data_IF_535714748730
#
_entry.id   IF_535714748730
#
_cell.length_a   1.000
_cell.length_b   1.000
_cell.length_c   1.000
_cell.angle_alpha   90.00
_cell.angle_beta   90.00
_cell.angle_gamma   90.00
#
_symmetry.space_group_name_H-M   'P 1'
#
loop_
_entity.id
_entity.type
_entity.pdbx_description
1 polymer ?
#
# COMPACT_ATOMS: atom_id res chain seq x y z
N UNK A 1 -73.91 -27.38 39.01
CA UNK A 1 -75.13 -26.84 38.49
C UNK A 1 -74.09 -25.97 37.48
N UNK A 2 -75.08 -25.19 37.14
CA UNK A 2 -74.74 -23.87 35.72
C UNK A 2 -73.93 -24.37 34.40
N UNK A 3 -74.97 -24.43 33.92
CA UNK A 3 -74.56 -24.45 32.35
C UNK A 3 -74.77 -23.08 32.21
N UNK A 4 -74.21 -22.14 30.88
CA UNK A 4 -74.09 -21.75 30.35
C UNK A 4 -73.72 -21.64 28.79
N UNK A 5 -74.87 -21.60 27.82
CA UNK A 5 -75.03 -21.51 26.22
C UNK A 5 -74.72 -19.70 25.80
N UNK A 6 -73.93 -19.51 25.11
CA UNK A 6 -73.90 -18.45 23.93
C UNK A 6 -72.79 -18.82 22.98
N UNK A 7 -73.29 -19.54 22.06
CA UNK A 7 -74.41 -19.22 20.31
C UNK A 7 -73.50 -17.64 20.23
N UNK A 8 -73.29 -17.22 19.00
CA UNK A 8 -73.34 -16.25 18.13
C UNK A 8 -71.65 -15.88 17.36
N UNK A 9 -71.09 -16.18 16.63
CA UNK A 9 -71.87 -15.93 14.83
C UNK A 9 -70.72 -15.68 14.58
N UNK A 10 -70.41 -16.11 12.83
CA UNK A 10 -70.06 -15.52 11.49
C UNK A 10 -68.28 -15.69 11.36
N UNK A 11 -67.51 -16.06 10.50
CA UNK A 11 -68.55 -16.94 9.14
C UNK A 11 -67.54 -17.38 8.26
N UNK A 12 -67.44 -18.67 7.72
CA UNK A 12 -67.04 -19.00 6.34
C UNK A 12 -65.58 -18.51 5.87
N UNK A 13 -65.46 -19.15 5.10
CA UNK A 13 -65.29 -20.34 3.82
C UNK A 13 -63.93 -20.92 3.56
N UNK A 14 -64.40 -21.70 3.44
CA UNK A 14 -63.33 -23.14 2.55
C UNK A 14 -62.67 -22.00 1.42
N UNK A 15 -61.22 -22.49 1.22
CA UNK A 15 -60.98 -23.59 -0.23
C UNK A 15 -59.44 -24.30 -0.36
N UNK A 16 -59.32 -25.16 -0.19
CA UNK A 16 -58.14 -26.59 -0.44
C UNK A 16 -58.03 -26.27 -2.06
N UNK A 17 -56.77 -26.01 -2.43
CA UNK A 17 -56.15 -26.50 -3.90
C UNK A 17 -54.58 -26.30 -3.70
N UNK A 18 -54.52 -28.31 -4.22
CA UNK A 18 -53.40 -28.73 -4.14
C UNK A 18 -53.14 -27.76 -5.34
N UNK A 19 -52.28 -27.87 -5.91
CA UNK A 19 -51.29 -27.89 -7.52
C UNK A 19 -50.23 -28.50 -7.15
N UNK A 20 -49.88 -30.02 -7.15
CA UNK A 20 -48.53 -30.14 -7.65
C UNK A 20 -48.51 -30.63 -9.29
N UNK A 21 -46.93 -29.03 -8.90
CA UNK A 21 -46.48 -29.57 -10.34
C UNK A 21 -44.95 -29.55 -10.23
N UNK A 22 -43.95 -30.13 -11.41
CA UNK A 22 -42.57 -31.20 -10.76
C UNK A 22 -41.54 -29.93 -10.61
N UNK A 23 -40.56 -30.23 -9.59
CA UNK A 23 -39.23 -29.97 -10.09
C UNK A 23 -38.94 -28.78 -9.36
N UNK A 24 -38.47 -28.89 -7.83
CA UNK A 24 -36.91 -28.22 -8.01
C UNK A 24 -36.02 -29.11 -7.34
N UNK A 25 -34.60 -29.77 -7.86
CA UNK A 25 -33.46 -29.87 -6.72
C UNK A 25 -32.78 -29.21 -5.63
N UNK A 26 -33.08 -29.29 -4.65
CA UNK A 26 -32.49 -28.63 -3.48
C UNK A 26 -31.11 -28.56 -3.95
N UNK A 27 -30.45 -27.53 -4.47
CA UNK A 27 -28.80 -26.99 -4.69
C UNK A 27 -28.57 -25.83 -3.42
N UNK A 28 -28.08 -26.82 -2.72
CA UNK A 28 -27.52 -25.89 -1.64
C UNK A 28 -26.67 -25.35 -1.84
N UNK A 29 -26.86 -23.92 -1.53
CA UNK A 29 -26.12 -22.89 -1.64
C UNK A 29 -24.95 -22.78 -0.68
N UNK A 30 -23.95 -23.42 -1.63
CA UNK A 30 -22.51 -23.39 -0.78
C UNK A 30 -22.36 -22.01 -1.43
N UNK A 31 -22.44 -20.61 -0.52
CA UNK A 31 -21.59 -19.44 -0.51
C UNK A 31 -20.16 -19.70 -1.02
N UNK A 32 -20.28 -19.64 -2.34
CA UNK A 32 -18.82 -19.53 -3.04
C UNK A 32 -18.68 -17.81 -2.89
N UNK A 33 -17.57 -17.38 -1.91
CA UNK A 33 -16.95 -16.41 -2.15
C UNK A 33 -16.25 -16.22 -3.73
N UNK A 34 -17.44 -15.83 -4.56
CA UNK A 34 -16.23 -15.25 -5.37
C UNK A 34 -15.45 -13.83 -4.87
N UNK A 35 -14.22 -14.54 -4.89
CA UNK A 35 -12.96 -13.77 -4.95
C UNK A 35 -13.45 -12.38 -5.77
N UNK A 36 -14.26 -11.75 -5.27
CA UNK A 36 -13.85 -10.06 -6.44
C UNK A 36 -12.35 -10.04 -6.43
N UNK A 37 -11.64 -10.50 -7.71
CA UNK A 37 -10.00 -9.48 -7.34
C UNK A 37 -10.05 -8.46 -7.80
N UNK A 38 -10.22 -7.54 -6.35
CA UNK A 38 -9.97 -6.48 -5.97
C UNK A 38 -8.73 -6.15 -6.53
N UNK A 39 -8.97 -5.18 -8.10
CA UNK A 39 -8.11 -4.33 -8.26
C UNK A 39 -6.92 -3.41 -7.47
N UNK A 40 -5.82 -3.80 -7.20
CA UNK A 40 -4.70 -2.95 -6.32
C UNK A 40 -5.41 -1.45 -6.46
N UNK A 41 -5.18 -0.90 -5.55
CA UNK A 41 -5.12 0.44 -5.61
C UNK A 41 -3.65 1.20 -6.70
N UNK A 42 -4.00 2.23 -7.37
CA UNK A 42 -3.43 3.03 -8.17
C UNK A 42 -2.37 3.32 -7.29
N UNK A 43 -0.97 4.37 -7.63
CA UNK A 43 -0.05 4.28 -7.05
C UNK A 43 -0.21 6.15 -6.93
N UNK A 44 -0.69 6.89 -7.81
CA UNK A 44 -1.40 7.92 -7.51
C UNK A 44 -2.24 8.05 -6.58
N UNK A 45 -3.34 7.39 -6.36
CA UNK A 45 -3.98 7.46 -5.17
C UNK A 45 -3.45 7.59 -3.91
N UNK A 46 -3.04 6.15 -3.99
CA UNK A 46 -1.67 6.02 -2.83
C UNK A 46 -1.05 7.18 -2.11
N UNK A 47 -0.32 7.63 -2.53
CA UNK A 47 0.61 9.39 -2.50
C UNK A 47 -0.21 10.10 -2.57
N UNK A 48 -1.10 10.44 -2.97
CA UNK A 48 -2.27 11.38 -2.50
C UNK A 48 -3.13 11.04 -1.29
N UNK A 49 -2.97 9.99 -0.53
CA UNK A 49 -3.67 9.68 0.64
C UNK A 49 -2.64 8.78 1.38
N UNK A 50 -1.33 9.15 1.56
CA UNK A 50 -0.26 8.45 1.84
C UNK A 50 -0.28 8.58 3.38
N UNK A 51 -0.62 10.08 4.06
CA UNK A 51 -0.68 10.23 5.24
C UNK A 51 -1.79 9.49 6.19
N UNK A 52 -2.89 9.22 5.24
CA UNK A 52 -4.16 8.52 5.83
C UNK A 52 -4.17 7.20 6.13
N UNK A 53 -3.58 6.79 4.96
CA UNK A 53 -3.43 5.08 4.84
C UNK A 53 -2.05 5.02 5.61
N UNK A 54 -1.16 5.31 6.31
CA UNK A 54 0.16 5.61 6.20
C UNK A 54 -0.19 4.59 7.94
N UNK A 55 0.53 2.90 8.08
CA UNK A 55 1.07 1.78 8.60
C UNK A 55 -0.36 1.01 8.74
N UNK A 56 -1.07 1.24 7.52
CA UNK A 56 -2.36 0.01 7.02
C UNK A 56 -1.56 -0.71 6.07
N UNK A 57 -2.19 -2.03 5.83
CA UNK A 57 -2.21 -3.03 4.76
C UNK A 57 -3.42 -2.12 3.77
N UNK A 58 -2.48 -2.34 2.66
CA UNK A 58 -2.75 -1.75 1.47
C UNK A 58 -2.22 -2.95 0.02
N UNK A 59 -3.88 -2.96 -0.69
CA UNK A 59 -2.96 -4.05 -1.72
C UNK A 59 -2.94 -2.20 -3.16
N UNK A 60 -1.63 -2.46 -4.18
CA UNK A 60 -1.25 -1.48 -5.02
C UNK A 60 -0.87 -2.41 -6.17
N UNK A 61 -1.55 -1.42 -7.31
CA UNK A 61 -0.50 -1.98 -8.62
C UNK A 61 0.00 -0.92 -9.46
N UNK A 62 0.87 -1.01 -9.71
CA UNK A 62 2.22 -0.51 -11.25
C UNK A 62 3.18 -1.22 -11.91
N UNK A 63 3.02 -0.48 -12.60
CA UNK A 63 4.27 -1.33 -13.55
C UNK A 63 5.75 -0.84 -13.07
N UNK A 64 6.22 -1.95 -12.78
CA UNK A 64 7.54 -2.07 -11.93
C UNK A 64 9.17 -1.78 -13.05
N UNK A 65 9.49 -0.67 -12.85
CA UNK A 65 10.36 -0.16 -13.53
C UNK A 65 11.99 -0.35 -13.46
N UNK A 66 12.00 -0.83 -11.87
CA UNK A 66 13.15 -1.49 -11.22
C UNK A 66 13.57 -2.73 -10.56
N UNK A 67 14.29 -3.44 -10.10
CA UNK A 67 14.17 -4.05 -9.03
C UNK A 67 15.82 -3.87 -9.16
N UNK A 68 16.06 -3.73 -7.91
CA UNK A 68 17.97 -3.20 -7.11
C UNK A 68 18.64 -4.33 -7.25
N UNK A 69 19.50 -4.11 -8.11
CA UNK A 69 20.76 -4.95 -8.24
C UNK A 69 21.37 -5.42 -6.44
N UNK A 70 20.88 -5.37 -5.54
CA UNK A 70 21.56 -5.89 -4.36
C UNK A 70 20.55 -6.53 -3.92
N UNK A 71 20.21 -7.98 -4.49
CA UNK A 71 19.82 -9.46 -4.15
C UNK A 71 18.17 -9.00 -4.57
N UNK A 72 17.79 -7.84 -5.45
CA UNK A 72 16.54 -7.89 -5.72
C UNK A 72 15.29 -7.79 -4.91
N UNK A 73 15.39 -7.13 -3.19
CA UNK A 73 15.14 -6.73 -2.11
C UNK A 73 13.91 -5.60 -2.35
N UNK A 74 14.26 -5.24 -3.22
CA UNK A 74 13.58 -3.64 -3.69
C UNK A 74 12.98 -3.67 -5.33
N UNK A 75 11.67 -3.39 -5.17
CA UNK A 75 11.06 -2.84 -6.62
C UNK A 75 10.84 -1.43 -6.70
N UNK A 76 10.48 -0.75 -7.83
CA UNK A 76 10.13 0.19 -7.98
C UNK A 76 8.92 0.43 -9.03
N UNK A 77 7.58 0.76 -7.63
CA UNK A 77 5.97 0.52 -8.96
C UNK A 77 6.33 2.17 -9.25
N UNK A 78 5.93 2.57 -10.45
CA UNK A 78 5.51 3.83 -11.00
C UNK A 78 4.08 3.64 -11.04
N UNK A 79 3.61 4.45 -10.85
CA UNK A 79 2.26 5.50 -11.48
C UNK A 79 1.68 5.52 -12.65
N UNK A 80 1.16 6.60 -12.47
CA UNK A 80 0.48 6.99 -14.16
C UNK A 80 1.74 7.62 -15.07
N UNK A 81 2.79 8.54 -14.87
CA UNK A 81 3.60 8.97 -14.90
C UNK A 81 4.90 8.86 -13.86
N UNK A 82 6.16 8.95 -14.49
CA UNK A 82 7.59 8.69 -13.65
C UNK A 82 8.18 9.80 -12.60
N UNK A 83 6.77 10.51 -12.45
CA UNK A 83 7.30 11.62 -11.18
C UNK A 83 6.16 10.70 -9.99
N UNK A 84 5.55 9.93 -10.42
CA UNK A 84 4.69 9.49 -8.87
C UNK A 84 4.93 7.83 -9.20
N UNK A 85 6.51 7.51 -8.02
CA UNK A 85 6.88 6.51 -8.03
C UNK A 85 6.90 5.97 -6.24
N UNK A 86 6.36 4.62 -6.42
CA UNK A 86 6.95 4.29 -4.83
C UNK A 86 7.64 2.83 -4.97
N UNK A 87 8.59 2.82 -3.71
CA UNK A 87 9.52 1.74 -3.19
C UNK A 87 8.74 0.64 -2.67
N UNK A 88 8.92 -0.66 -3.13
CA UNK A 88 8.85 -1.69 -2.12
C UNK A 88 9.77 -2.72 -1.91
N UNK A 89 9.96 -2.79 -0.80
CA UNK A 89 10.70 -3.60 -0.16
C UNK A 89 10.15 -4.98 0.04
N UNK A 90 10.73 -6.24 -0.13
CA UNK A 90 10.59 -7.40 0.00
C UNK A 90 10.14 -7.85 1.58
N UNK A 91 10.53 -7.23 2.67
CA UNK A 91 10.47 -7.78 3.84
C UNK A 91 10.44 -8.88 3.55
N UNK A 92 9.75 -10.17 4.80
CA UNK A 92 10.21 -11.62 4.58
C UNK A 92 10.21 -12.71 3.48
N UNK A 93 9.65 -11.56 2.69
CA UNK A 93 9.81 -12.38 0.82
C UNK A 93 11.09 -12.54 0.75
N UNK A 94 12.11 -11.99 1.00
CA UNK A 94 13.32 -12.08 0.61
C UNK A 94 13.60 -11.00 -0.37
N UNK A 95 13.05 -11.78 -1.88
CA UNK A 95 13.22 -11.22 -2.60
C UNK A 95 12.09 -11.07 -4.16
N UNK A 96 12.01 -10.43 -4.72
CA UNK A 96 11.23 -10.55 -5.93
C UNK A 96 11.63 -10.77 -6.70
N UNK A 97 11.16 -11.62 -7.84
CA UNK A 97 11.14 -12.17 -9.15
C UNK A 97 11.90 -10.94 -10.04
N UNK A 98 13.13 -10.98 -11.25
CA UNK A 98 13.37 -10.51 -12.03
C UNK A 98 11.89 -10.16 -13.06
N UNK A 99 11.08 -10.98 -13.40
CA UNK A 99 9.98 -10.63 -14.18
C UNK A 99 9.10 -9.64 -13.57
N UNK A 100 9.28 -9.14 -12.59
CA UNK A 100 8.40 -7.75 -12.02
C UNK A 100 8.81 -6.82 -12.88
N UNK A 101 10.35 -6.36 -13.34
CA UNK A 101 10.48 -5.40 -14.42
C UNK A 101 9.78 -5.36 -15.80
N UNK A 102 9.07 -4.01 -16.27
CA UNK A 102 8.23 -3.97 -17.65
C UNK A 102 7.13 -4.24 -17.48
N UNK A 103 6.66 -5.26 -16.26
CA UNK A 103 5.25 -5.76 -16.13
C UNK A 103 4.64 -5.11 -15.24
N UNK A 104 3.45 -5.07 -14.92
CA UNK A 104 2.34 -4.73 -14.31
C UNK A 104 2.45 -5.72 -12.78
N UNK A 105 3.01 -5.11 -11.37
CA UNK A 105 2.75 -5.87 -10.01
C UNK A 105 1.77 -5.26 -9.47
N UNK A 106 0.98 -6.18 -8.78
CA UNK A 106 0.16 -6.11 -8.07
C UNK A 106 0.89 -6.44 -6.60
N UNK A 107 1.11 -5.88 -5.40
CA UNK A 107 1.89 -5.41 -4.01
C UNK A 107 0.69 -5.60 -3.32
N UNK A 108 0.96 -6.51 -1.86
CA UNK A 108 0.17 -6.22 -0.77
C UNK A 108 1.31 -5.94 0.16
N UNK A 109 0.84 -4.91 0.78
CA UNK A 109 1.84 -5.06 2.44
C UNK A 109 1.64 -3.71 3.04
N UNK A 110 2.53 -3.34 4.14
CA UNK A 110 1.95 -2.20 4.85
C UNK A 110 2.67 -1.20 4.21
N UNK A 111 1.97 0.53 4.48
CA UNK A 111 2.28 1.51 4.15
C UNK A 111 3.20 2.05 5.20
N UNK A 112 4.72 2.28 4.93
CA UNK A 112 5.10 2.72 5.87
C UNK A 112 5.63 4.32 5.95
N UNK A 113 5.53 5.11 6.68
CA UNK A 113 5.99 6.63 7.13
C UNK A 113 7.32 6.56 7.51
N UNK A 114 8.59 6.86 6.52
CA UNK A 114 9.95 7.20 6.80
C UNK A 114 9.99 8.48 6.74
N UNK A 115 9.91 8.99 8.26
CA UNK A 115 10.19 10.63 8.50
C UNK A 115 11.64 10.99 8.48
N UNK A 116 12.29 12.58 7.66
CA UNK A 116 13.11 12.83 7.82
C UNK A 116 13.01 14.21 8.48
N UNK A 117 13.68 14.39 9.87
CA UNK A 117 13.64 15.45 10.70
C UNK A 117 14.68 15.58 11.04
N UNK A 118 15.33 17.06 11.85
CA UNK A 118 16.58 17.76 12.41
C UNK A 118 17.28 16.26 12.99
N UNK A 119 16.59 15.57 14.12
CA UNK A 119 17.17 14.65 14.43
C UNK A 119 17.95 13.30 13.44
N UNK A 120 17.35 13.03 12.60
CA UNK A 120 17.97 12.01 11.64
C UNK A 120 19.00 12.80 10.86
N UNK A 121 18.73 13.48 10.37
CA UNK A 121 19.87 14.47 9.64
C UNK A 121 21.29 15.04 10.81
N UNK A 122 20.97 15.59 12.13
CA UNK A 122 22.03 15.02 12.71
C UNK A 122 23.00 13.61 12.47
N UNK A 123 22.28 12.66 13.15
CA UNK A 123 22.61 11.24 12.91
C UNK A 123 23.64 10.85 11.90
N UNK A 124 22.71 11.32 10.70
CA UNK A 124 23.21 11.71 9.26
C UNK A 124 25.01 11.90 9.06
N UNK A 125 24.39 12.84 9.48
CA UNK A 125 26.25 14.28 9.61
C UNK A 125 27.58 13.88 10.87
N UNK A 126 26.76 12.67 11.51
CA UNK A 126 28.21 12.41 12.63
C UNK A 126 27.98 11.14 11.79
N UNK A 127 27.48 9.83 11.18
CA UNK A 127 28.00 8.89 10.70
C UNK A 127 28.54 9.79 9.30
N UNK A 128 28.45 10.36 8.13
CA UNK A 128 29.07 10.94 7.91
C UNK A 128 30.85 11.18 8.13
N UNK A 129 30.98 12.14 9.61
CA UNK A 129 31.97 12.85 10.04
C UNK A 129 32.73 11.08 10.20
N UNK A 130 32.16 10.02 10.98
CA UNK A 130 32.89 8.82 11.25
C UNK A 130 33.35 7.78 9.81
N UNK A 131 32.14 7.99 9.29
CA UNK A 131 32.61 7.54 7.76
C UNK A 131 34.33 7.79 6.59
N UNK A 132 34.05 9.52 7.04
CA UNK A 132 35.24 10.22 6.55
C UNK A 132 36.50 9.83 6.99
N UNK A 133 36.21 9.45 8.27
CA UNK A 133 37.09 8.57 9.38
C UNK A 133 37.80 7.71 8.77
N UNK A 134 36.99 6.72 7.81
CA UNK A 134 37.22 5.48 7.78
C UNK A 134 36.96 5.20 6.24
N UNK A 135 38.27 5.49 5.68
CA UNK A 135 38.08 5.12 4.24
C UNK A 135 37.68 3.97 3.08
N UNK A 136 36.16 3.66 2.96
CA UNK A 136 35.71 2.58 2.28
C UNK A 136 34.76 3.11 1.63
N UNK A 137 34.90 2.68 -0.02
CA UNK A 137 33.99 3.38 -0.80
C UNK A 137 32.30 3.48 -0.74
N UNK A 138 31.86 4.26 -1.22
CA UNK A 138 30.65 4.02 -1.72
C UNK A 138 29.36 2.86 -1.27
N UNK A 139 28.86 3.59 -0.02
CA UNK A 139 27.63 3.05 0.34
C UNK A 139 26.18 3.40 0.83
N UNK A 140 26.52 5.27 1.23
CA UNK A 140 25.50 5.65 1.64
C UNK A 140 24.61 6.67 0.79
N UNK A 141 24.76 6.66 -0.80
CA UNK A 141 23.94 7.11 -1.79
C UNK A 141 23.16 6.04 -2.03
N UNK A 142 21.96 5.95 -1.92
CA UNK A 142 21.39 4.97 -2.47
C UNK A 142 20.70 4.85 -3.91
N UNK A 143 19.95 4.17 -4.36
CA UNK A 143 20.10 4.44 -5.53
C UNK A 143 19.35 5.19 -6.68
N UNK A 144 19.90 5.83 -7.81
CA UNK A 144 18.99 7.21 -8.43
C UNK A 144 17.57 6.89 -8.28
N UNK A 145 17.01 5.23 -8.48
CA UNK A 145 15.41 5.51 -8.49
C UNK A 145 15.40 5.40 -7.00
N UNK A 146 16.00 5.18 -5.37
CA UNK A 146 15.77 5.85 -4.27
C UNK A 146 15.54 7.21 -4.15
N UNK A 147 16.18 7.48 -4.99
CA UNK A 147 16.76 9.48 -4.87
C UNK A 147 15.39 10.15 -5.61
N UNK A 148 15.19 9.31 -6.76
CA UNK A 148 13.43 9.92 -7.29
C UNK A 148 12.43 9.59 -6.45
N UNK A 149 12.34 8.38 -6.16
CA UNK A 149 11.48 8.17 -5.27
C UNK A 149 11.31 9.06 -3.44
N UNK A 150 12.60 9.50 -3.49
CA UNK A 150 12.70 10.73 -2.38
C UNK A 150 12.89 12.23 -2.82
N UNK A 151 12.69 12.39 -3.88
CA UNK A 151 12.27 13.44 -4.80
C UNK A 151 13.25 14.64 -4.36
N UNK A 152 14.41 13.84 -4.74
CA UNK A 152 15.99 14.36 -3.96
C UNK A 152 16.30 14.84 -5.14
N UNK A 153 17.02 16.09 -5.21
CA UNK A 153 17.81 17.05 -6.39
C UNK A 153 18.91 16.21 -6.63
N UNK A 154 19.68 16.57 -7.77
CA UNK A 154 20.74 15.98 -8.49
C UNK A 154 22.00 16.80 -7.86
N UNK A 155 22.25 16.87 -6.69
CA UNK A 155 23.52 16.92 -6.03
C UNK A 155 24.81 16.18 -5.31
N UNK A 156 25.60 16.75 -5.52
CA UNK A 156 26.79 15.78 -6.29
C UNK A 156 27.79 15.10 -4.64
N UNK A 157 27.12 15.72 -3.23
CA UNK A 157 27.72 15.30 -2.11
C UNK A 157 26.59 14.85 -1.27
N UNK A 158 27.26 13.94 -0.26
CA UNK A 158 25.56 13.32 0.73
C UNK A 158 25.50 14.97 1.70
N UNK A 159 26.67 15.85 1.99
CA UNK A 159 26.20 17.24 2.93
C UNK A 159 25.10 18.13 1.78
N UNK A 160 25.46 18.33 0.62
CA UNK A 160 24.43 19.33 -0.19
C UNK A 160 22.97 18.42 0.42
N UNK A 161 22.95 16.95 0.09
CA UNK A 161 21.74 16.35 0.54
C UNK A 161 20.72 16.81 1.72
N UNK A 162 22.03 17.04 2.52
CA UNK A 162 21.36 17.18 3.94
C UNK A 162 21.13 18.32 4.13
N UNK A 163 21.51 19.76 3.52
CA UNK A 163 21.05 20.53 3.42
C UNK A 163 19.99 20.87 2.62
N UNK A 164 19.60 20.49 1.30
CA UNK A 164 18.84 20.25 1.10
C UNK A 164 17.14 19.65 1.73
N UNK A 165 17.46 19.11 1.74
CA UNK A 165 16.72 18.35 3.38
C UNK A 165 15.97 19.05 4.45
N UNK A 166 17.16 20.00 4.59
CA UNK A 166 16.85 21.29 5.84
C UNK A 166 16.11 22.25 5.14
N UNK A 167 16.52 22.50 4.28
CA UNK A 167 15.46 23.90 3.47
C UNK A 167 14.03 22.96 3.24
N UNK A 168 14.41 21.92 2.72
CA UNK A 168 12.80 21.80 1.95
C UNK A 168 12.09 21.33 4.06
N UNK A 169 12.13 21.12 4.62
CA UNK A 169 11.88 20.66 6.00
C UNK A 169 11.10 22.56 6.73
N UNK A 170 12.43 23.29 6.65
CA UNK A 170 11.81 24.98 6.78
C UNK A 170 10.44 24.98 5.94
N UNK A 171 10.88 25.18 4.37
CA UNK A 171 10.26 25.22 3.75
C UNK A 171 8.51 25.22 4.17
N UNK A 172 8.68 23.42 4.46
CA UNK A 172 7.35 22.83 5.08
C UNK A 172 6.96 23.28 6.37
N UNK A 173 7.29 23.29 7.11
CA UNK A 173 7.00 23.66 8.90
C UNK A 173 6.21 25.38 7.89
N UNK A 174 7.04 26.25 7.51
CA UNK A 174 6.55 27.58 7.14
C UNK A 174 5.14 27.36 6.68
N UNK A 175 4.98 26.08 5.66
CA UNK A 175 3.38 25.76 4.72
C UNK A 175 2.34 25.28 5.71
N UNK A 176 2.79 24.29 6.64
CA UNK A 176 2.30 23.22 7.03
C UNK A 176 2.32 23.19 8.45
N UNK A 177 3.08 23.90 8.85
CA UNK A 177 3.19 23.25 10.29
C UNK A 177 4.26 21.95 10.98
N UNK A 178 5.40 21.45 9.80
CA UNK A 178 5.21 20.05 9.66
C UNK A 178 6.87 19.92 9.94
N UNK A 179 7.64 20.55 10.39
CA UNK A 179 9.06 20.47 11.27
C UNK A 179 10.13 19.05 10.42
N UNK A 180 9.31 18.23 9.61
CA UNK A 180 9.71 17.44 8.95
C UNK A 180 9.10 16.73 7.74
N UNK A 181 10.02 15.93 7.13
CA UNK A 181 9.57 15.49 5.56
C UNK A 181 9.08 14.15 5.99
N UNK A 182 7.59 13.43 5.25
CA UNK A 182 7.62 12.54 5.29
C UNK A 182 7.83 11.78 3.61
N UNK A 183 8.20 10.34 3.57
CA UNK A 183 8.60 9.46 2.61
C UNK A 183 7.41 8.29 2.69
N UNK A 184 7.36 7.74 1.53
CA UNK A 184 6.41 6.17 2.21
C UNK A 184 6.70 4.95 1.36
N UNK A 185 6.91 3.90 1.70
CA UNK A 185 7.17 2.68 1.09
C UNK A 185 5.95 1.95 1.30
N UNK A 186 5.96 0.51 0.35
CA UNK A 186 5.44 -0.60 1.01
C UNK A 186 6.53 -1.58 1.84
N UNK A 187 6.16 -2.49 3.23
CA UNK A 187 6.84 -3.68 3.27
C UNK A 187 5.88 -4.63 2.83
N UNK A 188 6.50 -5.47 1.66
CA UNK A 188 5.48 -6.14 0.98
C UNK A 188 5.23 -7.74 2.05
N UNK A 189 4.03 -7.98 2.05
CA UNK A 189 3.61 -9.32 2.31
C UNK A 189 3.23 -10.31 1.42
N UNK A 190 2.59 -9.75 0.14
CA UNK A 190 2.94 -10.31 -1.11
C UNK A 190 2.62 -10.12 -2.06
N UNK A 191 3.22 -10.32 -3.33
CA UNK A 191 3.23 -9.67 -5.09
C UNK A 191 2.65 -10.79 -6.22
N UNK A 192 1.95 -10.12 -7.00
CA UNK A 192 1.78 -10.85 -7.90
C UNK A 192 2.30 -10.17 -9.26
N UNK A 193 2.93 -10.81 -10.39
CA UNK A 193 3.15 -9.89 -11.91
C UNK A 193 2.08 -10.51 -12.94
N UNK A 194 1.21 -9.32 -13.24
CA UNK A 194 0.21 -9.36 -14.03
C UNK A 194 0.52 -9.70 -15.58
N UNK A 195 0.41 -10.96 -16.50
CA UNK A 195 0.47 -10.75 -17.75
C UNK A 195 -0.47 -10.47 -18.62
#
# INVERSE_FOLDING_TARGET
MRNYKLISLAAILTLAIAITSCGNKQAKSETTAEAVESKGMEIDSLLANAETLSGKEVTIQGVCTHTCKHGATKIFLMGSDDTQTIRCEAGELGSFSQNCVNNIVEVTGKLVEQRIDEAYLQQWEEKLKAQTAKKHGNSAAGCDSERKARQEEAVNSPEERITNFRKRIADRNEKEGKNYLSFYFIEATKYQVQE
#
